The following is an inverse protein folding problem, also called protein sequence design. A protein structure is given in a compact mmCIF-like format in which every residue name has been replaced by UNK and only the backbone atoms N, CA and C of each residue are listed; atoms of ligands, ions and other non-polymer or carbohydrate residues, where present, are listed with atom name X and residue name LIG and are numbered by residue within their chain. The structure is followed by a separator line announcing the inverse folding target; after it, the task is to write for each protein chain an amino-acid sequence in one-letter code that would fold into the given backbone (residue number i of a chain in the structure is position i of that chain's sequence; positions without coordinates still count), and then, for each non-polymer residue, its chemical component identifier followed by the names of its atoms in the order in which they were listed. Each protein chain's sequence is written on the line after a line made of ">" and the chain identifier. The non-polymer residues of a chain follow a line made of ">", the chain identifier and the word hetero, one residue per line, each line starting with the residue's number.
data_IF_523023929549
#
_entry.id   IF_523023929549
#
_cell.length_a   1.000
_cell.length_b   1.000
_cell.length_c   1.000
_cell.angle_alpha   90.00
_cell.angle_beta   90.00
_cell.angle_gamma   90.00
#
_symmetry.space_group_name_H-M   'P 1'
#
loop_
_entity.id
_entity.type
_entity.pdbx_description
1 polymer ?
#
# COMPACT_ATOMS: atom_id res chain seq x y z
N UNK A 1 22.28 20.62 31.03
CA UNK A 1 22.16 21.00 29.85
C UNK A 1 22.20 20.43 28.70
N UNK A 2 21.10 19.67 28.33
CA UNK A 2 20.99 18.94 27.23
C UNK A 2 19.98 19.29 26.55
N UNK A 3 20.16 19.45 24.69
CA UNK A 3 19.76 20.22 23.54
C UNK A 3 18.20 19.39 23.60
N UNK A 4 17.50 20.22 23.36
CA UNK A 4 16.32 19.90 22.99
C UNK A 4 16.26 20.00 21.46
N UNK A 5 16.48 19.74 20.54
CA UNK A 5 16.78 20.07 18.98
C UNK A 5 16.61 18.75 17.81
N UNK A 6 15.89 17.77 18.22
CA UNK A 6 15.10 16.80 17.34
C UNK A 6 14.14 16.55 16.95
N UNK A 7 12.44 17.34 17.53
CA UNK A 7 11.83 16.92 16.55
C UNK A 7 11.26 17.84 15.81
N UNK A 8 11.89 18.93 15.48
CA UNK A 8 11.63 20.05 14.69
C UNK A 8 11.16 19.18 13.48
N UNK A 9 12.21 18.44 12.70
CA UNK A 9 12.95 18.45 11.35
C UNK A 9 11.54 17.31 10.47
N UNK A 10 10.57 16.89 10.90
CA UNK A 10 9.72 15.64 10.83
C UNK A 10 8.51 16.56 10.12
N UNK A 11 7.80 17.89 11.50
CA UNK A 11 7.09 18.45 11.31
C UNK A 11 6.59 19.70 9.84
N UNK A 12 7.83 20.29 10.16
CA UNK A 12 8.61 20.86 9.23
C UNK A 12 8.23 20.49 7.49
N UNK A 13 8.60 19.50 7.30
CA UNK A 13 8.89 18.62 6.66
C UNK A 13 7.49 18.18 5.63
N UNK A 14 6.66 17.79 6.69
CA UNK A 14 5.26 17.45 6.88
C UNK A 14 4.56 18.06 6.25
N UNK A 15 4.12 19.24 6.74
CA UNK A 15 3.57 21.04 6.63
C UNK A 15 3.87 21.10 5.05
N UNK A 16 5.32 21.17 4.86
CA UNK A 16 5.75 21.52 3.37
C UNK A 16 5.32 20.43 2.30
N UNK A 17 5.36 19.04 2.60
CA UNK A 17 4.32 18.53 1.57
C UNK A 17 3.06 18.38 1.54
N UNK A 18 2.61 18.79 2.89
CA UNK A 18 0.87 19.19 2.60
C UNK A 18 0.67 19.96 1.79
N UNK A 19 1.78 21.08 1.39
CA UNK A 19 0.92 22.58 0.81
C UNK A 19 1.36 22.59 -0.49
N UNK A 20 2.68 21.49 -0.72
CA UNK A 20 2.74 21.16 -2.57
C UNK A 20 1.98 19.95 -2.91
N UNK A 21 1.45 19.01 -2.00
CA UNK A 21 0.47 18.37 -2.40
C UNK A 21 -0.82 19.02 -3.01
N UNK A 22 -1.25 20.13 -2.16
CA UNK A 22 -2.94 20.87 -2.55
C UNK A 22 -2.43 21.59 -3.42
N UNK A 23 -0.88 22.22 -4.03
CA UNK A 23 -1.04 22.40 -5.19
C UNK A 23 -0.74 21.89 -6.47
N UNK A 24 -0.64 20.49 -6.41
CA UNK A 24 -0.44 19.49 -7.05
C UNK A 24 -1.46 18.91 -7.71
N UNK A 25 -2.52 18.75 -6.95
CA UNK A 25 -3.42 17.69 -7.07
C UNK A 25 -4.54 19.13 -8.13
N UNK A 26 -3.97 19.83 -7.25
CA UNK A 26 -5.16 21.05 -8.99
C UNK A 26 -5.20 21.06 -10.10
N UNK A 27 -3.93 20.66 -10.48
CA UNK A 27 -3.39 20.35 -11.61
C UNK A 27 -3.84 19.05 -12.81
N UNK A 28 -5.02 18.11 -11.49
CA UNK A 28 -5.15 16.99 -12.18
C UNK A 28 -6.43 17.05 -11.97
N UNK A 29 -6.81 16.19 -13.88
CA UNK A 29 -8.33 16.08 -14.34
C UNK A 29 -9.38 15.64 -12.89
N UNK A 30 -9.97 15.73 -11.90
CA UNK A 30 -11.15 15.22 -10.81
C UNK A 30 -12.56 14.87 -11.44
N UNK A 31 -12.82 13.94 -10.81
CA UNK A 31 -14.47 13.04 -10.84
C UNK A 31 -14.97 12.73 -10.03
N UNK A 32 -16.05 11.56 -9.91
CA UNK A 32 -16.30 11.53 -8.59
C UNK A 32 -16.53 9.82 -9.60
N UNK A 33 -16.16 8.96 -8.13
CA UNK A 33 -16.40 7.48 -8.84
C UNK A 33 -18.06 6.69 -8.34
N UNK A 34 -18.14 6.17 -8.81
CA UNK A 34 -20.08 5.62 -8.27
C UNK A 34 -20.12 5.45 -6.89
N UNK A 35 -19.28 5.65 -6.39
CA UNK A 35 -19.52 5.61 -4.59
C UNK A 35 -19.39 6.85 -4.46
N UNK A 36 -19.44 7.70 -5.12
CA UNK A 36 -19.30 9.63 -4.89
C UNK A 36 -18.11 10.23 -4.19
N UNK A 37 -17.10 9.20 -3.90
CA UNK A 37 -15.57 9.19 -3.76
C UNK A 37 -14.89 10.36 -4.86
N UNK A 38 -14.26 11.59 -4.34
CA UNK A 38 -12.94 12.29 -5.58
C UNK A 38 -12.27 11.59 -6.26
N UNK A 39 -12.21 11.33 -7.22
CA UNK A 39 -10.76 10.80 -7.54
C UNK A 39 -10.29 11.73 -8.73
N UNK A 40 -9.10 11.65 -8.68
CA UNK A 40 -8.13 12.24 -9.27
C UNK A 40 -7.31 11.43 -10.56
N UNK A 41 -7.03 12.03 -11.74
CA UNK A 41 -6.67 10.80 -12.87
C UNK A 41 -4.79 11.39 -12.67
N UNK A 42 -3.98 10.33 -11.89
CA UNK A 42 -3.04 10.34 -12.08
C UNK A 42 -1.98 9.39 -12.72
N UNK A 43 -0.96 9.88 -13.28
CA UNK A 43 -0.59 8.59 -14.17
C UNK A 43 -1.27 7.44 -15.18
N UNK A 44 -2.25 8.30 -15.58
CA UNK A 44 -3.13 6.97 -16.74
C UNK A 44 -4.32 6.18 -16.22
N UNK A 45 -4.48 6.36 -14.65
CA UNK A 45 -5.73 5.65 -13.92
C UNK A 45 -6.43 6.96 -12.82
N UNK A 46 -7.21 6.41 -12.34
CA UNK A 46 -8.23 7.57 -11.41
C UNK A 46 -7.83 6.78 -9.99
N UNK A 47 -7.12 7.65 -9.33
CA UNK A 47 -7.12 7.20 -8.59
C UNK A 47 -7.92 7.88 -7.19
N UNK A 48 -8.18 7.07 -6.20
CA UNK A 48 -8.88 7.97 -5.08
C UNK A 48 -8.22 8.75 -3.98
N UNK A 49 -9.03 9.87 -4.00
CA UNK A 49 -8.15 11.46 -3.47
C UNK A 49 -7.29 10.68 -2.05
N UNK A 50 -8.38 10.06 -1.26
CA UNK A 50 -7.72 9.25 0.27
C UNK A 50 -6.41 8.69 -0.09
N UNK A 51 -6.02 8.05 -1.01
CA UNK A 51 -4.81 7.10 -1.48
C UNK A 51 -4.36 7.83 -1.96
N UNK A 52 -4.05 9.00 -3.08
CA UNK A 52 -3.26 9.79 -3.70
C UNK A 52 -2.13 10.24 -3.04
N UNK A 53 -1.91 10.66 -2.00
CA UNK A 53 -0.94 11.29 -1.62
C UNK A 53 0.28 10.07 -0.67
N UNK A 54 -0.43 9.09 -0.27
CA UNK A 54 0.37 8.14 -0.37
C UNK A 54 1.10 7.50 -1.17
N UNK A 55 0.36 7.00 -2.66
CA UNK A 55 0.94 6.89 -3.88
C UNK A 55 1.82 7.38 -3.86
N UNK A 56 2.08 8.71 -4.63
CA UNK A 56 3.06 9.75 -4.70
C UNK A 56 4.35 9.92 -3.33
N UNK A 57 3.84 9.44 -2.13
CA UNK A 57 4.76 8.87 -0.97
C UNK A 57 5.62 7.97 -1.50
N UNK A 58 4.74 6.58 -1.46
CA UNK A 58 5.19 5.09 -1.57
C UNK A 58 6.37 5.35 -2.89
N UNK A 59 5.94 5.71 -3.65
CA UNK A 59 6.56 6.11 -5.29
C UNK A 59 8.27 6.70 -5.05
N UNK A 60 8.06 7.99 -3.89
CA UNK A 60 9.27 8.96 -4.23
C UNK A 60 10.12 8.30 -3.07
N UNK A 61 9.33 7.30 -1.97
CA UNK A 61 10.22 6.87 -0.31
C UNK A 61 10.66 5.67 -0.62
N UNK A 62 9.87 4.54 -0.75
CA UNK A 62 9.75 3.36 -1.04
C UNK A 62 11.49 2.56 -1.39
N UNK A 63 12.26 2.37 -0.42
CA UNK A 63 13.13 1.40 -0.66
C UNK A 63 13.38 -0.20 -0.74
N UNK A 64 12.74 -0.78 -1.64
CA UNK A 64 13.16 -2.25 -1.98
C UNK A 64 14.23 -2.94 -1.81
N UNK A 65 14.04 -4.23 -1.00
CA UNK A 65 15.12 -4.96 -0.48
C UNK A 65 14.86 -6.38 -1.99
N UNK A 66 16.28 -6.68 -1.77
CA UNK A 66 16.10 -8.15 -2.73
C UNK A 66 15.37 -9.09 -2.24
N UNK A 67 15.15 -9.57 -0.94
CA UNK A 67 14.51 -10.48 0.00
C UNK A 67 12.92 -10.16 -0.45
N UNK A 68 12.95 -8.87 -0.55
CA UNK A 68 11.12 -8.62 -0.44
C UNK A 68 10.41 -9.41 -0.93
N UNK A 69 8.84 -9.35 -0.76
CA UNK A 69 7.80 -9.97 -1.52
C UNK A 69 6.90 -9.43 -1.62
N UNK A 70 6.62 -8.94 -2.85
CA UNK A 70 5.36 -8.01 -3.00
C UNK A 70 3.82 -8.83 -3.37
N UNK A 71 2.96 -8.69 -2.76
CA UNK A 71 1.67 -8.79 -3.78
C UNK A 71 1.05 -8.06 -3.96
N UNK A 72 0.98 -8.06 -5.22
CA UNK A 72 0.06 -7.50 -6.48
C UNK A 72 -1.04 -7.25 -6.85
N UNK A 73 -2.01 -6.92 -6.78
CA UNK A 73 -3.41 -7.24 -7.26
C UNK A 73 -4.54 -6.10 -7.19
N UNK A 74 -5.10 -6.18 -8.26
CA UNK A 74 -6.41 -5.11 -8.08
C UNK A 74 -7.21 -5.00 -6.60
N UNK A 75 -8.11 -4.21 -6.74
CA UNK A 75 -8.81 -4.02 -5.61
C UNK A 75 -10.18 -5.38 -5.44
N UNK A 76 -10.41 -5.79 -4.90
CA UNK A 76 -11.14 -6.96 -4.96
C UNK A 76 -11.01 -8.51 -6.21
N UNK A 77 -9.93 -8.62 -6.39
CA UNK A 77 -9.46 -9.42 -7.28
C UNK A 77 -9.26 -10.79 -6.23
N UNK A 78 -9.52 -10.43 -5.08
CA UNK A 78 -9.23 -11.89 -3.82
C UNK A 78 -7.85 -11.65 -3.16
N UNK A 79 -7.57 -10.41 -2.64
CA UNK A 79 -6.54 -9.74 -1.73
C UNK A 79 -6.13 -10.97 -0.27
N UNK A 80 -7.52 -10.62 0.21
CA UNK A 80 -7.39 -11.45 1.68
C UNK A 80 -7.02 -12.68 1.54
N UNK A 81 -7.91 -13.14 0.69
CA UNK A 81 -7.17 -15.06 0.85
C UNK A 81 -5.49 -14.93 0.07
N UNK A 82 -4.92 -14.24 -1.01
CA UNK A 82 -3.82 -14.38 -1.20
C UNK A 82 -2.73 -13.97 0.30
N UNK A 83 -3.30 -12.90 0.87
CA UNK A 83 -2.48 -12.30 1.66
C UNK A 83 -2.47 -13.22 2.40
N UNK A 84 -3.14 -14.08 2.81
CA UNK A 84 -3.60 -15.21 4.24
C UNK A 84 -2.59 -16.62 3.68
N UNK A 85 -2.53 -16.55 2.19
CA UNK A 85 -2.20 -18.05 1.32
C UNK A 85 -0.72 -17.91 1.41
N UNK A 86 0.25 -16.08 1.22
CA UNK A 86 1.43 -16.17 0.54
C UNK A 86 2.08 -16.09 2.64
N UNK A 87 1.46 -15.52 3.11
CA UNK A 87 1.80 -15.41 4.35
C UNK A 87 1.63 -16.90 5.32
N UNK A 88 0.86 -17.72 5.23
CA UNK A 88 0.73 -18.84 5.57
C UNK A 88 1.88 -20.01 4.75
N UNK A 89 2.50 -19.70 3.83
CA UNK A 89 3.50 -20.42 3.36
C UNK A 89 4.68 -20.01 3.39
N UNK A 90 4.93 -18.28 3.45
CA UNK A 90 6.19 -17.99 3.63
C UNK A 90 6.90 -18.31 5.28
N UNK A 91 5.77 -18.12 6.31
CA UNK A 91 6.38 -17.91 7.60
C UNK A 91 5.88 -19.63 7.92
N UNK A 92 5.32 -20.50 7.73
CA UNK A 92 5.26 -21.65 8.12
C UNK A 92 5.75 -22.34 8.87
N UNK A 93 7.40 -22.41 8.94
CA UNK A 93 7.96 -22.96 10.18
C UNK A 93 8.63 -21.89 11.55
N UNK A 94 7.41 -20.72 11.31
CA UNK A 94 7.52 -20.00 12.43
C UNK A 94 6.81 -20.07 13.54
N UNK A 95 5.24 -20.35 13.18
CA UNK A 95 4.20 -20.65 14.12
C UNK A 95 3.45 -22.28 14.39
N UNK A 96 3.42 -22.51 14.99
CA UNK A 96 2.70 -24.04 14.87
C UNK A 96 0.72 -23.53 14.32
N UNK A 97 0.02 -24.68 13.87
CA UNK A 97 -0.96 -24.26 13.48
C UNK A 97 -2.02 -23.61 14.44
N UNK A 98 -1.96 -24.35 15.65
CA UNK A 98 -2.16 -23.41 16.90
C UNK A 98 -2.48 -22.03 17.10
N UNK A 99 -0.68 -21.75 16.60
CA UNK A 99 -0.52 -20.03 17.34
C UNK A 99 -0.35 -19.09 15.38
N UNK A 100 -0.93 -19.51 14.36
CA UNK A 100 -1.05 -19.22 13.50
C UNK A 100 -1.29 -17.43 13.84
N UNK A 101 -1.35 -16.64 13.36
CA UNK A 101 -1.43 -15.15 13.44
C UNK A 101 -2.91 -14.96 12.58
N UNK A 102 -3.19 -15.76 11.52
CA UNK A 102 -4.08 -15.23 10.90
C UNK A 102 -5.24 -16.01 11.74
N UNK A 103 -5.67 -17.17 12.52
CA UNK A 103 -6.43 -17.04 13.42
C UNK A 103 -7.10 -16.14 14.63
N UNK A 104 -6.19 -15.11 14.36
CA UNK A 104 -6.19 -14.06 15.47
C UNK A 104 -6.47 -12.70 14.66
N UNK A 105 -5.51 -12.33 14.14
CA UNK A 105 -5.69 -11.25 12.94
C UNK A 105 -6.46 -11.07 11.68
N UNK A 106 -6.93 -9.94 11.16
CA UNK A 106 -7.12 -10.50 9.78
C UNK A 106 -5.95 -9.91 8.94
N UNK A 107 -5.88 -11.04 7.98
CA UNK A 107 -4.62 -10.63 6.59
C UNK A 107 -4.11 -9.42 6.31
N UNK A 108 -4.87 -8.42 6.02
CA UNK A 108 -4.75 -6.78 5.78
C UNK A 108 -4.03 -6.43 7.28
N UNK A 109 -4.24 -7.06 8.45
CA UNK A 109 -3.51 -6.08 9.35
C UNK A 109 -2.07 -6.92 9.39
N UNK A 110 -2.08 -8.00 9.03
CA UNK A 110 -0.31 -8.45 8.69
C UNK A 110 0.09 -8.92 7.84
N UNK A 111 -0.45 -8.18 6.51
CA UNK A 111 0.19 -7.81 4.95
C UNK A 111 -0.53 -6.83 4.52
N UNK A 112 0.59 -5.80 4.84
CA UNK A 112 0.14 -3.92 4.91
C UNK A 112 0.10 -3.44 3.59
N UNK A 113 -0.81 -2.71 2.83
CA UNK A 113 -0.57 -1.54 2.00
C UNK A 113 0.64 -1.12 2.17
N UNK A 114 1.63 -1.31 0.68
CA UNK A 114 2.90 -0.07 1.03
C UNK A 114 2.13 1.20 0.04
N UNK A 115 0.99 1.10 -0.85
CA UNK A 115 0.73 2.66 -1.55
C UNK A 115 -0.50 2.99 -0.85
N UNK A 116 -0.93 2.54 0.52
CA UNK A 116 -1.72 3.44 1.24
C UNK A 116 -1.44 3.40 3.14
N UNK A 117 -1.30 2.03 3.57
CA UNK A 117 -1.26 1.74 5.32
C UNK A 117 -0.13 2.83 5.38
N UNK A 118 0.98 2.19 4.89
CA UNK A 118 2.15 3.23 5.50
C UNK A 118 2.57 4.08 5.31
N UNK A 119 2.10 4.75 3.86
CA UNK A 119 2.02 6.26 3.77
C UNK A 119 0.85 7.01 4.08
N UNK A 120 0.33 6.39 4.66
CA UNK A 120 -1.06 7.50 5.10
C UNK A 120 -1.10 8.56 5.97
N UNK A 121 -0.04 8.54 7.35
CA UNK A 121 -0.11 9.51 7.70
C UNK A 121 1.38 9.93 7.99
N UNK A 122 2.31 8.99 7.34
CA UNK A 122 3.36 9.28 7.67
C UNK A 122 4.63 9.36 6.31
N UNK A 123 5.21 10.52 5.57
CA UNK A 123 5.73 10.57 4.39
C UNK A 123 6.84 9.34 4.15
N UNK A 124 7.81 8.94 4.94
CA UNK A 124 8.53 9.01 4.92
C UNK A 124 9.22 7.79 6.25
N UNK A 125 8.29 6.67 6.56
CA UNK A 125 7.88 5.83 7.38
C UNK A 125 9.50 4.47 7.54
N UNK A 126 10.41 4.21 8.55
CA UNK A 126 11.41 3.32 8.65
C UNK A 126 10.70 1.93 8.22
N UNK A 127 10.66 1.77 6.84
CA UNK A 127 10.12 0.23 6.73
C UNK A 127 11.38 -0.69 6.96
N UNK A 128 12.24 -0.70 7.20
CA UNK A 128 13.17 -1.26 7.88
C UNK A 128 13.03 -2.11 8.92
N UNK A 129 12.44 -1.58 9.87
CA UNK A 129 11.93 -2.08 11.11
C UNK A 129 10.26 -2.60 11.58
N UNK A 130 9.74 -1.34 10.46
CA UNK A 130 8.11 -1.79 10.69
C UNK A 130 7.48 -2.87 10.49
N UNK A 131 8.31 -4.16 9.68
CA UNK A 131 7.96 -5.48 10.11
C UNK A 131 8.43 -6.73 10.86
N UNK A 132 7.50 -7.10 11.18
CA UNK A 132 7.65 -8.24 12.08
C UNK A 132 8.29 -9.50 11.69
N UNK A 133 8.48 -9.79 10.09
CA UNK A 133 8.31 -11.36 10.16
C UNK A 133 9.22 -10.78 8.64
N UNK A 134 10.22 -12.04 8.64
CA UNK A 134 11.43 -11.85 7.25
C UNK A 134 11.20 -13.16 6.41
N UNK A 135 11.09 -13.15 5.37
CA UNK A 135 11.34 -12.00 4.28
C UNK A 135 10.50 -11.18 4.62
N UNK A 136 10.15 -9.77 4.18
CA UNK A 136 9.04 -8.82 4.62
C UNK A 136 8.27 -8.83 3.38
N UNK A 137 7.10 -9.32 3.69
CA UNK A 137 6.10 -8.83 2.75
C UNK A 137 4.99 -8.00 2.06
N UNK A 138 4.75 -7.46 1.57
CA UNK A 138 4.30 -6.15 1.17
C UNK A 138 2.83 -6.67 0.25
N UNK A 139 1.93 -5.51 0.14
CA UNK A 139 1.18 -5.15 -0.69
C UNK A 139 0.51 -4.49 -1.52
N UNK A 140 0.28 -4.55 -2.67
CA UNK A 140 0.18 -3.16 -3.44
C UNK A 140 -0.99 -3.42 -4.23
N UNK A 141 -1.65 -2.36 -4.92
CA UNK A 141 -2.68 -1.67 -5.93
C UNK A 141 -2.19 -1.46 -7.07
N UNK A 142 -1.23 -0.62 -6.79
CA UNK A 142 -0.79 0.28 -8.00
C UNK A 142 -0.53 -0.47 -9.12
N UNK A 143 -1.14 -0.41 -10.50
CA UNK A 143 -0.10 -0.69 -12.09
C UNK A 143 1.36 -0.87 -11.88
N UNK A 144 1.74 -1.66 -12.91
CA UNK A 144 2.99 -2.19 -12.86
C UNK A 144 3.97 -0.98 -13.62
N UNK A 145 3.32 -0.66 -14.14
CA UNK A 145 4.14 0.74 -14.88
C UNK A 145 4.67 1.68 -14.33
N UNK A 146 3.55 2.03 -12.79
CA UNK A 146 4.02 2.75 -12.05
C UNK A 146 4.16 2.60 -10.36
N UNK A 147 4.92 1.47 -10.20
CA UNK A 147 5.58 0.75 -9.31
C UNK A 147 6.69 1.65 -9.00
N UNK A 148 7.28 1.79 -7.70
CA UNK A 148 8.39 2.94 -7.15
C UNK A 148 9.52 1.82 -8.44
N UNK A 149 10.61 2.88 -8.78
CA UNK A 149 11.32 2.69 -9.60
C UNK A 149 12.58 1.28 -8.24
N UNK A 150 12.65 1.62 -7.23
CA UNK A 150 13.08 0.58 -6.22
C UNK A 150 12.49 -0.98 -6.43
N UNK A 151 11.40 -1.44 -6.91
CA UNK A 151 10.62 -2.27 -6.88
C UNK A 151 10.73 -2.83 -8.43
N UNK A 152 10.90 -1.90 -9.66
CA UNK A 152 11.79 -2.54 -11.06
C UNK A 152 13.33 -2.98 -10.80
N UNK A 153 13.98 -2.36 -10.29
CA UNK A 153 15.67 -2.44 -10.37
C UNK A 153 16.36 -3.52 -9.88
N UNK A 154 15.69 -4.07 -8.71
CA UNK A 154 15.84 -5.05 -7.76
C UNK A 154 15.46 -6.46 -8.19
N UNK A 155 15.98 -7.37 -7.63
CA UNK A 155 15.47 -8.76 -7.49
C UNK A 155 14.37 -9.42 -7.05
N UNK A 156 13.70 -8.81 -6.40
CA UNK A 156 12.79 -9.10 -5.35
C UNK A 156 11.69 -10.14 -6.50
N UNK A 157 10.53 -10.68 -5.35
CA UNK A 157 9.39 -11.26 -5.81
C UNK A 157 7.91 -10.25 -6.34
N UNK A 158 7.24 -10.46 -7.22
CA UNK A 158 6.33 -10.04 -7.22
C UNK A 158 4.93 -11.14 -7.53
N UNK A 159 4.15 -11.39 -6.71
CA UNK A 159 3.26 -12.38 -7.03
C UNK A 159 1.56 -11.32 -7.43
N UNK A 160 1.58 -11.53 -8.63
CA UNK A 160 0.40 -10.31 -9.16
C UNK A 160 -0.58 -11.98 -9.11
N UNK A 161 -2.00 -11.00 -8.86
CA UNK A 161 -3.57 -11.98 -8.72
C UNK A 161 -4.23 -11.11 -9.83
N UNK A 162 -5.13 -11.44 -10.63
CA UNK A 162 -6.32 -10.85 -11.54
C UNK A 162 -7.25 -12.10 -11.41
N UNK A 163 -8.16 -11.24 -11.43
CA UNK A 163 -9.79 -11.81 -11.36
C UNK A 163 -10.49 -11.89 -12.85
N UNK A 164 -11.27 -11.73 -13.71
CA UNK A 164 -11.88 -11.51 -14.54
C UNK A 164 -12.94 -10.52 -14.24
N UNK A 165 -12.55 -9.22 -15.12
CA UNK A 165 -13.18 -7.71 -14.63
C UNK A 165 -14.45 -7.70 -14.13
N UNK A 166 -15.76 -8.68 -15.18
CA UNK A 166 -16.89 -8.54 -14.89
C UNK A 166 -16.76 -9.34 -12.96
N UNK A 167 -16.72 -10.35 -12.73
CA UNK A 167 -16.66 -10.50 -11.49
C UNK A 167 -15.82 -9.43 -10.46
N UNK A 168 -14.94 -8.79 -11.55
CA UNK A 168 -14.11 -7.53 -10.04
C UNK A 168 -14.85 -7.10 -9.96
N UNK A 169 -15.69 -6.19 -11.17
CA UNK A 169 -16.39 -5.09 -10.85
C UNK A 169 -18.18 -5.83 -9.89
N UNK A 170 -18.67 -6.72 -9.93
CA UNK A 170 -19.82 -7.05 -9.41
C UNK A 170 -19.03 -7.49 -7.84
N UNK A 171 -17.83 -7.57 -7.54
CA UNK A 171 -17.84 -7.91 -6.12
C UNK A 171 -16.84 -6.30 -5.50
N UNK A 172 -16.68 -5.38 -6.32
CA UNK A 172 -16.72 -4.07 -6.50
C UNK A 172 -17.45 -3.63 -5.53
N UNK A 173 -18.48 -3.65 -6.42
CA UNK A 173 -19.77 -3.13 -5.97
C UNK A 173 -20.85 -3.79 -4.93
N UNK A 174 -20.53 -5.33 -4.84
CA UNK A 174 -21.01 -5.35 -4.02
C UNK A 174 -20.77 -4.72 -2.42
N UNK A 175 -19.49 -4.93 -2.30
CA UNK A 175 -18.64 -4.31 -1.22
C UNK A 175 -19.08 -2.98 -0.71
N UNK A 176 -18.92 -2.00 -1.83
CA UNK A 176 -19.05 -0.55 -1.27
C UNK A 176 -20.84 -0.54 -1.46
N UNK A 177 -21.54 -0.87 -1.61
CA UNK A 177 -23.16 -1.08 -1.34
C UNK A 177 -23.59 -1.75 -0.11
N UNK A 178 -22.34 -2.11 0.77
CA UNK A 178 -22.67 -2.46 2.01
C UNK A 178 -21.86 -1.59 3.18
N UNK A 179 -21.55 -0.81 2.80
CA UNK A 179 -20.63 0.47 3.00
C UNK A 179 -21.41 1.74 3.52
#
# INVERSE_FOLDING_TARGET
>A
MCNSSLVSTSHDVEESWDDEFQQLVQTFPKDKSFTRMNLYFFQGFWCPSIVLKAVISCQKHFQAFDSDIIIATLPKCGTTSLKALTFSTLYRNQFTREKNPLLTYNPHSLVRFIDYDFYFNDTCPDLGNCTLYQPRLFSIHLPYAYLPTSIKDSNRKIVYLCRNPMDTLISFWSFFSRL
#
